data_IF_213656342540
#
_entry.id   IF_213656342540
#
_cell.length_a   1.000
_cell.length_b   1.000
_cell.length_c   1.000
_cell.angle_alpha   90.00
_cell.angle_beta   90.00
_cell.angle_gamma   90.00
#
_symmetry.space_group_name_H-M   'P 1'
#
loop_
_entity.id
_entity.type
_entity.pdbx_description
1 polymer ?
#
# COMPACT_ATOMS: atom_id res chain seq x y z
N UNK A 1 8.47 8.58 -35.80
CA UNK A 1 9.04 7.09 -35.29
C UNK A 1 9.32 7.11 -33.48
N UNK A 2 8.79 8.16 -33.21
CA UNK A 2 9.22 8.08 -31.64
C UNK A 2 8.14 7.15 -31.01
N UNK A 3 6.60 6.14 -31.37
CA UNK A 3 6.30 5.67 -30.64
C UNK A 3 6.75 4.08 -30.52
N UNK A 4 7.25 3.36 -31.30
CA UNK A 4 7.80 2.17 -31.00
C UNK A 4 8.95 2.56 -30.08
N UNK A 5 9.64 2.87 -29.65
CA UNK A 5 10.89 2.86 -28.94
C UNK A 5 10.55 3.31 -27.75
N UNK A 6 9.12 4.57 -26.92
CA UNK A 6 8.74 4.53 -25.88
C UNK A 6 7.81 3.37 -25.32
N UNK A 7 7.07 2.69 -26.01
CA UNK A 7 6.47 1.27 -25.95
C UNK A 7 7.19 0.57 -25.61
N UNK A 8 8.35 0.36 -26.30
CA UNK A 8 9.32 -0.47 -25.70
C UNK A 8 10.08 -0.41 -24.01
N UNK A 9 10.13 0.59 -23.76
CA UNK A 9 10.50 1.42 -22.53
C UNK A 9 9.83 0.99 -21.11
N UNK A 10 8.21 1.52 -21.79
CA UNK A 10 7.21 1.47 -20.69
C UNK A 10 6.96 -0.11 -20.63
N UNK A 11 7.18 -0.92 -21.80
CA UNK A 11 6.76 -2.80 -21.67
C UNK A 11 8.10 -3.18 -20.44
N UNK A 12 9.18 -3.10 -21.04
CA UNK A 12 10.67 -2.68 -20.31
C UNK A 12 10.98 -2.57 -18.65
N UNK A 13 9.94 -1.20 -18.42
CA UNK A 13 9.99 -0.85 -17.11
C UNK A 13 9.01 -1.62 -16.07
N UNK A 14 7.71 -2.40 -16.93
CA UNK A 14 6.67 -3.29 -16.40
C UNK A 14 7.04 -4.32 -16.20
N UNK A 15 8.41 -4.95 -17.06
CA UNK A 15 8.89 -6.53 -17.10
C UNK A 15 9.50 -6.39 -15.38
N UNK A 16 10.36 -5.24 -15.55
CA UNK A 16 11.45 -5.17 -14.11
C UNK A 16 10.07 -4.67 -13.04
N UNK A 17 9.60 -4.16 -12.93
CA UNK A 17 8.29 -3.75 -11.67
C UNK A 17 8.11 -5.23 -11.24
N UNK A 18 7.50 -6.08 -12.03
CA UNK A 18 6.82 -7.13 -11.71
C UNK A 18 7.39 -8.51 -11.32
N UNK A 19 8.88 -8.22 -11.83
CA UNK A 19 9.71 -9.10 -11.45
C UNK A 19 10.59 -8.87 -9.80
N UNK A 20 10.69 -7.35 -9.88
CA UNK A 20 11.46 -6.83 -8.81
C UNK A 20 9.87 -7.17 -7.50
N UNK A 21 8.18 -6.87 -7.66
CA UNK A 21 7.51 -7.59 -6.83
C UNK A 21 7.67 -8.87 -6.61
N UNK A 22 7.72 -10.10 -7.42
CA UNK A 22 8.01 -11.24 -7.13
C UNK A 22 9.12 -11.41 -6.44
N UNK A 23 10.14 -10.66 -6.50
CA UNK A 23 11.50 -10.94 -5.57
C UNK A 23 11.27 -10.66 -4.14
N UNK A 24 10.36 -9.08 -4.07
CA UNK A 24 10.27 -8.95 -2.71
C UNK A 24 9.55 -9.56 -2.02
N UNK A 25 7.71 -10.29 -2.71
CA UNK A 25 7.35 -11.01 -2.15
C UNK A 25 8.08 -12.25 -1.65
N UNK A 26 8.51 -13.09 -2.33
CA UNK A 26 9.18 -14.25 -2.08
C UNK A 26 10.65 -13.78 -1.23
N UNK A 27 11.58 -13.09 -1.48
CA UNK A 27 12.78 -13.05 -0.45
C UNK A 27 13.08 -12.08 0.87
N UNK A 28 11.88 -10.52 0.62
CA UNK A 28 11.94 -9.72 1.44
C UNK A 28 12.37 -8.55 1.33
N UNK A 29 12.64 -7.33 1.71
CA UNK A 29 13.24 -6.06 0.98
C UNK A 29 14.75 -7.04 1.23
N UNK A 30 15.91 -7.44 1.93
CA UNK A 30 16.98 -7.11 2.76
C UNK A 30 17.64 -8.37 2.02
N UNK A 31 17.10 -9.52 1.98
CA UNK A 31 17.25 -10.51 0.96
C UNK A 31 17.17 -10.66 -0.27
N UNK A 32 16.25 -9.47 -1.06
CA UNK A 32 16.04 -9.12 -2.57
C UNK A 32 17.40 -8.72 -2.99
N UNK A 33 18.48 -9.68 -3.82
CA UNK A 33 20.19 -8.90 -4.00
C UNK A 33 19.68 -8.72 -4.98
N UNK A 34 20.91 -8.00 -5.68
CA UNK A 34 20.90 -7.62 -6.99
C UNK A 34 20.71 -9.23 -7.62
N UNK A 35 21.77 -9.83 -7.48
CA UNK A 35 21.48 -11.43 -8.22
C UNK A 35 20.65 -11.75 -8.39
N UNK A 36 19.18 -12.09 -7.37
CA UNK A 36 17.93 -12.65 -6.85
C UNK A 36 16.89 -11.36 -7.66
N UNK A 37 17.41 -10.34 -8.07
CA UNK A 37 16.38 -9.43 -8.93
C UNK A 37 17.20 -9.91 -10.25
N UNK A 38 18.08 -10.00 -10.93
CA UNK A 38 18.34 -10.58 -12.08
C UNK A 38 17.35 -12.10 -12.43
N UNK A 39 17.88 -12.95 -11.64
CA UNK A 39 17.45 -14.55 -11.67
C UNK A 39 15.57 -14.18 -11.72
N UNK A 40 14.62 -13.68 -11.12
CA UNK A 40 13.61 -13.37 -11.18
C UNK A 40 13.15 -12.33 -11.90
N UNK A 41 13.80 -11.33 -13.02
CA UNK A 41 13.22 -10.55 -13.54
C UNK A 41 13.66 -11.12 -14.97
N UNK A 42 15.02 -11.66 -14.88
CA UNK A 42 15.27 -12.34 -16.40
C UNK A 42 16.19 -11.34 -17.36
N UNK A 43 16.48 -9.95 -16.30
CA UNK A 43 17.44 -9.57 -17.06
C UNK A 43 18.54 -9.24 -16.44
N UNK A 44 19.54 -8.80 -16.93
CA UNK A 44 21.36 -8.19 -16.48
C UNK A 44 20.69 -6.93 -15.56
N UNK A 45 21.81 -7.05 -14.46
CA UNK A 45 21.92 -5.84 -13.70
C UNK A 45 21.80 -4.62 -14.47
N UNK A 46 23.00 -4.44 -15.21
CA UNK A 46 22.63 -3.42 -16.01
C UNK A 46 21.52 -2.92 -17.11
N UNK A 47 20.52 -4.02 -17.80
CA UNK A 47 19.51 -3.54 -18.24
C UNK A 47 18.57 -2.83 -17.11
N UNK A 48 18.62 -3.74 -15.72
CA UNK A 48 17.63 -3.02 -14.54
C UNK A 48 18.11 -1.73 -13.90
N UNK A 49 19.40 -1.60 -14.01
CA UNK A 49 19.45 -0.37 -12.96
C UNK A 49 20.17 0.47 -14.39
N UNK A 50 19.80 0.24 -15.78
CA UNK A 50 19.45 1.93 -16.92
C UNK A 50 17.74 2.17 -16.39
N UNK A 51 17.17 1.62 -15.88
CA UNK A 51 15.94 2.05 -15.45
C UNK A 51 15.65 2.68 -14.07
N UNK A 52 16.32 2.07 -13.46
CA UNK A 52 15.75 2.55 -11.82
C UNK A 52 17.12 2.68 -10.86
N UNK A 53 17.74 4.10 -10.32
CA UNK A 53 18.97 4.23 -9.97
C UNK A 53 19.98 2.63 -9.17
N UNK A 54 18.96 2.14 -8.05
CA UNK A 54 19.39 1.23 -7.67
C UNK A 54 18.35 0.70 -6.83
N UNK A 55 18.24 -0.03 -6.07
CA UNK A 55 17.03 -1.34 -5.11
C UNK A 55 16.32 -0.45 -4.57
N UNK A 56 16.91 0.51 -3.95
CA UNK A 56 15.95 1.54 -2.90
C UNK A 56 14.84 2.37 -3.81
N UNK A 57 15.28 2.84 -4.96
CA UNK A 57 14.31 3.45 -5.98
C UNK A 57 13.28 2.78 -6.93
N UNK A 58 13.70 1.23 -6.76
CA UNK A 58 13.08 0.64 -7.94
C UNK A 58 11.87 -0.35 -6.82
N UNK A 59 12.43 0.00 -5.26
CA UNK A 59 11.47 -0.36 -4.35
C UNK A 59 10.21 0.55 -4.15
N UNK A 60 10.79 1.82 -3.89
CA UNK A 60 9.45 2.84 -4.14
C UNK A 60 9.12 2.72 -4.77
N UNK A 61 9.49 2.89 -6.29
CA UNK A 61 8.74 2.79 -7.50
C UNK A 61 7.08 1.84 -7.16
N UNK A 62 7.56 0.29 -6.57
CA UNK A 62 6.78 -0.12 -6.02
C UNK A 62 5.56 0.13 -5.71
N UNK A 63 5.85 0.99 -4.32
CA UNK A 63 5.47 1.67 -3.19
C UNK A 63 4.31 2.69 -3.77
N UNK A 64 5.10 3.68 -4.48
CA UNK A 64 4.20 4.44 -5.16
C UNK A 64 3.06 3.98 -6.09
N UNK A 65 3.30 3.13 -7.17
CA UNK A 65 2.26 2.41 -7.65
C UNK A 65 1.32 1.81 -7.40
N UNK A 66 1.71 1.21 -5.88
CA UNK A 66 0.42 0.58 -5.09
C UNK A 66 -0.58 1.69 -4.45
N UNK A 67 0.45 2.84 -3.80
CA UNK A 67 -0.02 3.75 -3.28
C UNK A 67 -1.03 4.41 -3.73
N UNK A 68 -0.86 4.72 -5.49
CA UNK A 68 -1.77 5.34 -6.39
C UNK A 68 -2.80 4.52 -6.38
N UNK A 69 -2.31 3.41 -6.76
CA UNK A 69 -3.89 2.12 -6.91
C UNK A 69 -4.83 2.23 -5.83
N UNK A 70 -4.38 2.19 -4.60
CA UNK A 70 -5.41 2.37 -3.32
C UNK A 70 -5.74 3.70 -3.35
N UNK A 71 -5.23 4.41 -3.76
CA UNK A 71 -5.64 5.93 -3.57
C UNK A 71 -6.94 6.31 -4.08
N UNK A 72 -6.90 5.90 -5.64
CA UNK A 72 -7.67 5.39 -6.57
C UNK A 72 -9.19 5.41 -5.83
N UNK A 73 -8.98 4.13 -5.23
CA UNK A 73 -10.23 2.86 -4.15
C UNK A 73 -10.69 3.74 -3.18
N UNK A 74 -9.59 4.44 -2.23
CA UNK A 74 -9.77 4.89 -1.23
C UNK A 74 -10.50 6.55 -1.69
N UNK A 75 -10.07 6.80 -2.30
CA UNK A 75 -10.87 8.07 -2.71
C UNK A 75 -12.48 8.24 -3.54
N UNK A 76 -12.97 7.13 -3.81
CA UNK A 76 -14.24 6.77 -4.56
C UNK A 76 -14.64 5.80 -3.19
N UNK A 77 -13.99 5.00 -2.67
CA UNK A 77 -15.16 3.99 -1.63
C UNK A 77 -14.35 3.79 0.00
N UNK A 78 -13.59 4.78 0.15
CA UNK A 78 -12.80 4.53 1.32
C UNK A 78 -11.41 3.95 1.63
N UNK A 79 -10.84 3.76 2.44
CA UNK A 79 -9.83 2.99 2.88
C UNK A 79 -10.39 1.50 3.50
N UNK A 80 -11.44 1.52 4.26
CA UNK A 80 -12.31 -0.06 3.92
C UNK A 80 -12.20 -0.52 3.15
N UNK A 81 -12.86 -0.32 2.14
CA UNK A 81 -12.77 -0.84 0.54
C UNK A 81 -11.79 -1.45 0.64
N UNK A 82 -10.79 -0.83 0.32
CA UNK A 82 -9.16 -1.11 -0.28
C UNK A 82 -8.57 -2.68 1.03
N UNK A 83 -8.72 -2.39 2.10
CA UNK A 83 -8.88 -3.44 2.96
C UNK A 83 -10.06 -4.64 2.52
N UNK A 84 -10.71 -4.41 2.02
CA UNK A 84 -11.55 -5.59 1.41
C UNK A 84 -10.80 -6.42 0.21
N UNK A 85 -10.53 -5.17 -0.52
CA UNK A 85 -9.83 -5.81 -1.45
C UNK A 85 -8.79 -6.87 -1.28
N UNK A 86 -7.43 -6.66 -0.44
CA UNK A 86 -7.02 -7.06 0.15
C UNK A 86 -6.86 -8.74 0.55
N UNK A 87 -8.41 -8.35 1.82
CA UNK A 87 -8.46 -9.98 2.14
C UNK A 87 -9.49 -10.77 0.73
N UNK A 88 -9.82 -10.04 -0.55
CA UNK A 88 -10.33 -10.70 -1.52
C UNK A 88 -9.31 -11.48 -2.72
N UNK A 89 -7.63 -10.35 -2.43
CA UNK A 89 -6.78 -11.08 -3.16
C UNK A 89 -5.98 -10.98 -2.88
N UNK A 90 -5.52 -11.94 -1.47
CA UNK A 90 -4.41 -11.45 -0.71
C UNK A 90 -2.77 -11.78 -1.45
N UNK A 91 -3.02 -12.57 -2.34
CA UNK A 91 -2.16 -12.43 -3.63
C UNK A 91 -1.44 -11.55 -4.44
N UNK A 92 -2.09 -10.34 -4.50
CA UNK A 92 -1.51 -9.27 -5.20
C UNK A 92 -1.37 -7.94 -4.38
N UNK A 93 -0.96 -8.60 -2.78
CA UNK A 93 -0.76 -7.54 -2.09
C UNK A 93 0.56 -8.12 -1.16
N UNK A 94 1.18 -9.74 -1.32
CA UNK A 94 1.92 -10.13 -0.76
C UNK A 94 3.42 -9.35 -0.87
N UNK A 95 3.70 -8.55 -1.43
CA UNK A 95 4.87 -7.49 -1.49
C UNK A 95 4.83 -6.41 -0.46
N UNK A 96 3.62 -6.31 0.26
CA UNK A 96 3.05 -5.38 1.51
C UNK A 96 3.77 -6.03 2.53
N UNK A 97 3.94 -7.08 2.82
CA UNK A 97 4.12 -7.66 3.85
C UNK A 97 5.81 -6.78 4.20
N UNK A 98 6.35 -6.78 3.21
CA UNK A 98 8.13 -6.42 3.42
C UNK A 98 7.95 -4.77 4.41
N UNK A 99 6.88 -3.98 4.37
CA UNK A 99 6.88 -2.87 4.66
C UNK A 99 7.46 -3.21 6.47
N UNK A 100 6.86 -4.41 6.83
CA UNK A 100 7.56 -5.18 8.31
C UNK A 100 8.66 -5.30 8.66
N UNK A 101 8.99 -5.59 7.31
CA UNK A 101 11.16 -5.50 7.50
C UNK A 101 11.73 -4.39 7.00
N UNK A 102 11.17 -3.60 6.65
CA UNK A 102 11.82 -1.84 6.48
C UNK A 102 11.64 -1.11 7.80
N UNK A 103 10.78 -1.60 8.38
CA UNK A 103 10.02 -0.94 9.39
C UNK A 103 11.33 -0.46 10.74
N UNK A 104 12.51 -1.39 10.82
CA UNK A 104 13.76 -1.08 11.23
C UNK A 104 15.06 0.03 10.38
N UNK A 105 14.73 -0.31 8.91
CA UNK A 105 15.49 0.67 8.32
C UNK A 105 14.73 2.15 8.09
N UNK A 106 13.21 1.81 7.91
CA UNK A 106 12.73 3.37 7.80
C UNK A 106 13.05 4.87 9.46
N UNK A 107 13.15 3.65 10.79
CA UNK A 107 14.01 4.39 11.70
C UNK A 107 15.34 4.61 11.83
N UNK A 108 16.03 4.05 11.19
CA UNK A 108 17.66 4.13 11.24
C UNK A 108 17.95 4.43 10.04
N UNK A 109 17.61 5.00 9.16
CA UNK A 109 17.50 5.78 7.72
C UNK A 109 17.00 6.75 7.24
N UNK A 110 17.12 8.06 7.95
CA UNK A 110 16.55 9.62 7.55
C UNK A 110 15.62 9.94 6.25
N UNK A 111 17.10 9.22 5.24
CA UNK A 111 17.06 9.67 4.03
C UNK A 111 15.77 8.31 3.04
N UNK A 112 16.19 7.09 3.43
CA UNK A 112 15.00 5.99 3.17
C UNK A 112 14.01 6.31 3.82
N UNK A 113 13.70 7.01 4.40
CA UNK A 113 12.17 7.12 5.07
C UNK A 113 11.66 8.01 4.90
N UNK A 114 12.74 9.01 4.42
CA UNK A 114 12.00 10.65 3.73
C UNK A 114 11.40 10.29 2.42
N UNK A 115 11.89 9.41 1.49
CA UNK A 115 11.95 8.57 -0.16
C UNK A 115 10.39 7.71 0.48
N UNK A 116 10.32 7.07 1.18
CA UNK A 116 9.24 6.07 1.69
C UNK A 116 8.50 6.95 1.51
N UNK A 117 8.13 8.11 2.90
CA UNK A 117 6.82 8.93 3.01
C UNK A 117 6.48 9.67 2.20
N UNK A 118 7.34 10.32 0.98
CA UNK A 118 7.02 11.07 -0.07
C UNK A 118 6.24 9.87 -0.89
N UNK A 119 6.33 8.48 -1.46
CA UNK A 119 5.61 8.24 -2.09
C UNK A 119 4.56 6.95 -1.53
N UNK A 120 4.39 7.18 -0.50
CA UNK A 120 3.34 6.89 0.40
C UNK A 120 2.18 7.98 0.59
N UNK A 121 2.47 9.33 -0.03
CA UNK A 121 1.81 10.31 0.17
C UNK A 121 0.05 10.26 -0.26
N UNK A 122 0.06 9.66 -1.31
CA UNK A 122 -0.91 9.63 -1.90
C UNK A 122 -1.96 8.90 -1.53
N UNK A 123 -2.24 7.95 -1.16
CA UNK A 123 -2.90 6.90 -0.44
C UNK A 123 -3.33 7.62 1.02
N UNK A 124 -2.61 8.39 1.50
CA UNK A 124 -3.01 9.11 3.34
C UNK A 124 -4.02 10.25 2.50
N UNK A 125 -3.18 11.14 1.42
CA UNK A 125 -4.00 12.41 1.17
C UNK A 125 -5.55 11.62 0.43
N UNK A 126 -5.56 11.03 -0.19
CA UNK A 126 -6.66 10.63 -0.88
C UNK A 126 -7.94 10.15 0.44
N UNK A 127 -7.57 9.54 1.39
CA UNK A 127 -8.29 8.99 2.76
C UNK A 127 -8.61 9.90 3.17
N UNK A 128 -7.61 11.19 3.36
CA UNK A 128 -7.90 12.55 4.25
C UNK A 128 -9.13 13.24 3.41
N UNK A 129 -9.08 13.20 2.56
CA UNK A 129 -9.23 14.28 1.59
C UNK A 129 -11.32 13.46 1.58
N UNK A 130 -11.27 11.76 1.64
CA UNK A 130 -12.46 11.14 1.84
C UNK A 130 -12.99 11.23 2.99
N UNK A 131 -12.67 11.39 3.82
CA UNK A 131 -12.98 11.61 5.64
C UNK A 131 -13.47 12.91 5.52
N UNK A 132 -13.12 13.68 4.87
CA UNK A 132 -13.34 15.26 5.00
C UNK A 132 -14.94 15.23 4.20
N UNK A 133 -14.97 14.68 2.96
CA UNK A 133 -16.37 14.51 2.36
C UNK A 133 -16.96 13.56 3.00
N UNK A 134 -17.11 13.02 3.32
CA UNK A 134 -17.80 11.87 4.68
C UNK A 134 -18.74 12.84 5.88
N UNK A 135 -17.57 13.11 6.60
CA UNK A 135 -18.20 14.46 7.63
C UNK A 135 -18.16 15.46 7.34
N UNK A 136 -18.76 16.20 6.10
CA UNK A 136 -19.23 16.96 5.63
C UNK A 136 -20.40 16.55 5.22
N UNK A 137 -20.59 15.44 4.69
CA UNK A 137 -22.11 14.73 4.50
C UNK A 137 -22.76 14.32 5.37
N UNK A 138 -22.19 14.55 6.47
CA UNK A 138 -22.95 14.09 8.09
C UNK A 138 -22.83 12.40 8.17
N UNK A 139 -22.10 11.58 7.42
CA UNK A 139 -21.94 9.76 7.46
C UNK A 139 -20.80 9.77 8.10
N UNK A 140 -19.75 10.38 8.95
CA UNK A 140 -19.25 10.21 9.88
C UNK A 140 -19.04 10.74 11.03
N UNK A 141 -19.11 10.12 12.31
CA UNK A 141 -18.95 10.48 13.48
C UNK A 141 -18.18 11.87 13.69
N UNK A 142 -19.03 12.77 14.24
CA UNK A 142 -18.77 14.09 14.52
C UNK A 142 -17.54 14.58 15.77
N UNK A 143 -18.05 13.52 17.11
CA UNK A 143 -17.13 13.61 18.46
C UNK A 143 -15.39 13.21 17.96
N UNK A 144 -15.34 12.67 17.08
CA UNK A 144 -13.80 12.05 16.76
C UNK A 144 -12.69 12.98 15.59
N UNK A 145 -11.74 13.41 16.00
CA UNK A 145 -11.13 14.41 15.00
C UNK A 145 -10.93 13.48 13.63
N UNK A 146 -10.82 14.33 12.54
CA UNK A 146 -10.56 13.48 11.75
C UNK A 146 -9.01 12.85 11.13
N UNK A 147 -8.22 13.45 11.96
CA UNK A 147 -7.45 12.80 12.07
C UNK A 147 -6.88 11.91 12.99
N UNK A 148 -7.75 11.48 13.94
CA UNK A 148 -7.57 10.72 14.70
C UNK A 148 -8.37 9.56 13.91
N UNK A 149 -9.30 9.67 13.18
CA UNK A 149 -9.80 8.55 12.60
C UNK A 149 -8.63 7.91 10.98
N UNK A 150 -8.37 9.02 10.82
CA UNK A 150 -7.32 8.83 10.05
C UNK A 150 -5.77 7.51 10.34
N UNK A 151 -5.58 8.30 11.55
CA UNK A 151 -4.52 6.95 12.35
C UNK A 151 -5.38 5.99 12.97
N UNK A 152 -6.19 6.11 13.22
CA UNK A 152 -6.90 4.58 13.57
C UNK A 152 -7.30 4.39 12.24
N UNK A 153 -7.32 4.35 10.99
CA UNK A 153 -7.24 3.79 9.99
C UNK A 153 -6.06 2.93 9.57
N UNK A 154 -5.02 3.94 9.26
CA UNK A 154 -3.80 3.68 9.15
C UNK A 154 -3.59 2.27 10.32
N UNK A 155 -3.33 2.70 11.10
CA UNK A 155 -3.03 1.33 11.92
C UNK A 155 -3.83 0.11 12.18
N UNK A 156 -5.21 0.10 11.65
CA UNK A 156 -6.07 -1.07 11.39
C UNK A 156 -5.12 -1.52 9.89
N UNK A 157 -4.90 -0.94 8.64
CA UNK A 157 -4.38 -0.98 7.40
C UNK A 157 -2.93 -1.70 7.89
N UNK A 158 -1.83 -1.06 8.70
CA UNK A 158 -0.69 -2.20 9.19
C UNK A 158 -1.03 -3.17 9.52
N UNK A 159 -1.85 -3.06 10.80
CA UNK A 159 -2.30 -4.54 11.41
C UNK A 159 -2.44 -5.23 10.49
N UNK A 160 -3.62 -5.42 9.53
CA UNK A 160 -4.46 -6.34 8.38
C UNK A 160 -3.18 -6.86 7.71
N UNK A 161 -1.87 -5.83 7.49
CA UNK A 161 -0.91 -6.37 6.31
C UNK A 161 -0.18 -7.25 6.95
N UNK A 162 -0.17 -6.57 8.45
CA UNK A 162 0.41 -8.03 9.35
C UNK A 162 0.14 -9.27 9.92
N UNK A 163 -1.58 -9.04 9.63
CA UNK A 163 -2.07 -10.51 10.08
C UNK A 163 -1.84 -11.36 8.81
N UNK A 164 -1.99 -10.90 7.48
CA UNK A 164 -2.19 -11.33 6.18
C UNK A 164 -1.11 -12.16 5.97
N UNK A 165 0.47 -11.63 6.32
CA UNK A 165 1.88 -11.95 6.24
C UNK A 165 1.96 -12.67 7.38
N UNK A 166 0.69 -13.30 8.31
CA UNK A 166 1.40 -14.36 9.16
C UNK A 166 0.63 -15.56 9.19
N UNK A 167 -0.28 -14.86 7.97
CA UNK A 167 -1.15 -16.85 7.49
C UNK A 167 -2.65 -16.51 8.05
N UNK A 168 -2.86 -15.16 9.04
CA UNK A 168 -4.35 -15.24 9.63
C UNK A 168 -5.38 -15.91 8.29
N UNK A 169 -6.40 -15.96 8.96
CA UNK A 169 -7.66 -16.40 8.35
C UNK A 169 -8.73 -15.08 7.86
N UNK A 170 -8.65 -14.92 6.32
CA UNK A 170 -9.27 -13.73 5.41
C UNK A 170 -11.17 -13.48 6.47
N UNK A 171 -11.03 -14.52 6.67
CA UNK A 171 -12.60 -14.31 7.12
C UNK A 171 -12.95 -13.57 8.34
N UNK A 172 -12.24 -14.38 9.30
CA UNK A 172 -12.23 -13.72 10.45
C UNK A 172 -11.45 -12.35 10.57
N UNK A 173 -10.47 -11.89 10.17
CA UNK A 173 -10.56 -10.25 9.57
C UNK A 173 -11.47 -9.54 8.83
N UNK A 174 -12.76 -10.22 7.79
CA UNK A 174 -13.68 -9.41 7.55
C UNK A 174 -14.35 -8.84 8.64
N UNK A 175 -14.99 -9.80 9.30
CA UNK A 175 -15.98 -9.47 10.32
C UNK A 175 -14.67 -8.18 11.52
N UNK A 176 -13.51 -8.38 11.35
CA UNK A 176 -13.27 -7.08 11.63
C UNK A 176 -12.96 -5.65 11.34
N UNK A 177 -13.36 -5.83 9.64
CA UNK A 177 -13.30 -4.46 9.08
C UNK A 177 -14.89 -4.40 9.43
N UNK A 178 -15.90 -4.86 9.13
CA UNK A 178 -17.14 -4.80 10.00
C UNK A 178 -17.07 -3.72 10.79
N UNK A 179 -16.55 -4.11 12.15
CA UNK A 179 -16.62 -3.24 12.86
C UNK A 179 -15.58 -1.90 13.07
N UNK A 180 -14.83 -2.03 12.36
CA UNK A 180 -14.21 -0.58 11.69
C UNK A 180 -14.88 0.45 11.08
N UNK A 181 -15.59 -0.39 10.27
CA UNK A 181 -16.60 0.79 8.96
C UNK A 181 -17.94 0.89 9.99
N UNK A 182 -17.92 0.21 11.40
CA UNK A 182 -19.71 1.00 11.95
C UNK A 182 -18.77 1.56 12.91
N UNK A 183 -17.52 1.66 13.38
CA UNK A 183 -16.78 2.36 14.20
C UNK A 183 -16.68 3.68 13.55
N UNK A 184 -16.49 3.82 12.07
CA UNK A 184 -16.61 5.11 11.87
C UNK A 184 -18.01 6.10 11.78
N UNK A 185 -19.20 4.89 11.67
CA UNK A 185 -20.52 6.09 11.22
C UNK A 185 -20.97 6.38 12.49
N UNK A 186 -21.32 7.92 12.38
CA UNK A 186 -22.49 8.56 13.57
C UNK A 186 -23.00 7.49 13.98
N UNK A 187 -22.85 7.53 15.73
CA UNK A 187 -23.89 6.74 16.55
C UNK A 187 -25.22 7.12 15.97
N UNK A 188 -26.25 6.53 15.52
CA UNK A 188 -27.83 6.20 16.05
C UNK A 188 -28.53 6.88 17.09
N UNK A 189 -28.77 8.25 17.59
CA UNK A 189 -29.71 8.35 18.62
C UNK A 189 -30.16 7.40 19.37
N UNK A 190 -29.74 6.88 20.00
CA UNK A 190 -30.38 5.26 20.95
C UNK A 190 -31.80 6.37 20.73
N UNK A 191 -32.87 5.67 20.62
CA UNK A 191 -34.34 6.59 20.50
C UNK A 191 -34.69 6.82 21.84
N UNK A 192 -34.75 7.51 22.22
CA UNK A 192 -35.55 7.63 24.03
C UNK A 192 -36.60 6.86 23.52
N UNK A 193 -36.67 5.10 24.37
CA UNK A 193 -37.84 4.69 24.86
C UNK A 193 -39.03 5.51 26.17
#
# INVERSE_FOLDING_TARGET
MPRVTDDHLAARRRQILDGARRCFAEYGYDKATVRRLEQTIGLSRGAIFHHFRDKDTLFFELAREDAERMADVASREGLVQVMRDMLAAPEQFDWLATRLEIARKLRNDPEFHRGWMERSAELSAATTARLRRQKQAGRLREDVPSAVLQTYLDLVLDGLVARLASGDDPETLSGVLDLVEASLRQAQPRGQL
#
